data_IF_717936979785
#
_entry.id   IF_717936979785
#
_cell.length_a   1.000
_cell.length_b   1.000
_cell.length_c   1.000
_cell.angle_alpha   90.00
_cell.angle_beta   90.00
_cell.angle_gamma   90.00
#
_symmetry.space_group_name_H-M   'P 1'
#
loop_
_entity.id
_entity.type
_entity.pdbx_description
1 polymer ?
#
# COMPACT_ATOMS: atom_id res chain seq x y z
N UNK A 1 18.52 -18.86 17.49
CA UNK A 1 17.43 -18.60 18.37
C UNK A 1 16.26 -20.16 17.86
N UNK A 2 15.65 -20.93 18.77
CA UNK A 2 15.25 -22.14 18.05
C UNK A 2 13.43 -21.13 17.36
N UNK A 3 13.25 -21.28 16.60
CA UNK A 3 12.24 -20.71 15.86
C UNK A 3 10.85 -21.46 16.46
N UNK A 4 10.22 -20.21 17.42
CA UNK A 4 9.27 -20.65 18.21
C UNK A 4 7.99 -21.88 16.82
N UNK A 5 7.54 -22.50 17.16
CA UNK A 5 6.90 -23.41 16.15
C UNK A 5 5.48 -23.99 16.73
N UNK A 6 4.13 -23.71 16.39
CA UNK A 6 2.90 -24.46 16.86
C UNK A 6 2.86 -25.42 16.87
N UNK A 7 4.30 -26.50 16.26
CA UNK A 7 3.59 -28.01 16.16
C UNK A 7 2.79 -28.53 15.97
N UNK A 8 1.79 -27.95 14.97
CA UNK A 8 0.27 -28.27 13.97
C UNK A 8 0.78 -28.07 12.96
N UNK A 9 0.39 -29.29 12.28
CA UNK A 9 0.08 -29.95 10.94
C UNK A 9 -0.96 -29.05 10.39
N UNK A 10 -0.96 -27.75 10.02
CA UNK A 10 -1.98 -27.08 9.56
C UNK A 10 -1.47 -25.98 8.93
N UNK A 11 -1.92 -25.71 7.68
CA UNK A 11 -1.06 -24.83 7.04
C UNK A 11 -1.14 -23.32 7.60
N UNK A 12 -2.29 -22.87 8.25
CA UNK A 12 -2.16 -21.50 9.04
C UNK A 12 -1.25 -21.63 9.88
N UNK A 13 -0.77 -22.73 10.92
CA UNK A 13 -0.08 -22.48 11.68
C UNK A 13 1.35 -22.61 11.10
N UNK A 14 2.11 -23.18 9.87
CA UNK A 14 3.17 -23.01 9.33
C UNK A 14 2.72 -21.27 9.08
N UNK A 15 2.06 -20.70 8.09
CA UNK A 15 1.96 -19.56 8.12
C UNK A 15 2.55 -18.74 8.61
N UNK A 16 1.66 -18.90 10.14
CA UNK A 16 2.38 -17.60 11.46
C UNK A 16 3.90 -17.97 12.15
N UNK A 17 4.03 -19.20 11.91
CA UNK A 17 5.71 -20.10 11.93
C UNK A 17 6.48 -18.90 11.38
N UNK A 18 6.08 -18.50 9.71
CA UNK A 18 6.55 -17.52 9.33
C UNK A 18 6.26 -16.10 9.62
N UNK A 19 5.20 -15.88 9.55
CA UNK A 19 5.02 -14.42 8.97
C UNK A 19 4.18 -13.90 10.42
N UNK A 20 3.60 -14.59 11.26
CA UNK A 20 2.84 -14.39 12.58
C UNK A 20 3.71 -13.15 13.58
N UNK A 21 4.89 -12.80 13.63
CA UNK A 21 5.75 -12.36 14.16
C UNK A 21 5.34 -11.05 14.02
N UNK A 22 5.20 -10.19 15.11
CA UNK A 22 5.12 -8.84 14.84
C UNK A 22 6.06 -7.88 14.47
N UNK A 23 5.21 -6.98 13.00
CA UNK A 23 6.02 -6.00 12.45
C UNK A 23 5.89 -7.05 11.14
N UNK A 24 6.04 -8.54 11.10
CA UNK A 24 6.42 -8.67 9.64
C UNK A 24 5.69 -8.49 8.50
N UNK A 25 4.14 -8.52 8.59
CA UNK A 25 2.99 -7.97 7.71
C UNK A 25 3.35 -7.06 7.79
N UNK A 26 3.89 -5.88 7.96
CA UNK A 26 3.89 -4.73 8.18
C UNK A 26 5.10 -4.32 7.28
N UNK A 27 6.22 -5.04 7.13
CA UNK A 27 7.66 -5.21 6.61
C UNK A 27 7.22 -5.31 4.85
N UNK A 28 6.71 -6.83 4.69
CA UNK A 28 5.78 -7.36 3.48
C UNK A 28 4.95 -6.11 2.77
N UNK A 29 4.11 -5.21 3.66
CA UNK A 29 3.33 -4.35 3.02
C UNK A 29 3.78 -3.21 2.50
N UNK A 30 5.05 -3.09 3.18
CA UNK A 30 6.19 -1.77 2.79
C UNK A 30 6.90 -2.57 1.42
N UNK A 31 6.26 -3.26 0.95
CA UNK A 31 7.58 -3.84 -0.07
C UNK A 31 6.40 -4.08 -1.74
N UNK A 32 4.64 -4.29 -0.98
CA UNK A 32 3.67 -4.27 -1.94
C UNK A 32 4.32 -3.50 -3.29
N UNK A 33 4.32 -2.10 -3.03
CA UNK A 33 4.53 -1.06 -3.99
C UNK A 33 6.11 -0.87 -4.55
N UNK A 34 6.56 -1.99 -4.54
CA UNK A 34 8.11 -2.07 -4.74
C UNK A 34 9.61 -2.31 -3.66
N UNK A 35 10.57 -2.15 -4.37
CA UNK A 35 11.98 -2.61 -3.43
C UNK A 35 12.07 -1.23 -2.61
N UNK A 36 12.37 -1.80 -1.19
CA UNK A 36 13.02 -0.73 0.19
C UNK A 36 14.18 -1.09 0.04
N UNK A 37 14.68 -0.09 0.58
CA UNK A 37 16.19 0.58 1.06
C UNK A 37 15.65 0.12 2.63
N UNK A 38 16.56 -0.17 3.98
CA UNK A 38 16.50 -0.58 4.84
C UNK A 38 16.09 0.61 5.55
N UNK A 39 16.60 2.24 5.00
CA UNK A 39 15.88 2.93 5.92
C UNK A 39 15.01 3.24 5.53
N UNK A 40 14.36 3.18 4.23
CA UNK A 40 12.87 3.73 3.58
C UNK A 40 11.70 2.75 4.75
N UNK A 41 12.56 1.18 5.13
CA UNK A 41 11.39 0.60 5.87
C UNK A 41 11.10 0.86 7.58
N UNK A 42 12.46 1.49 7.77
CA UNK A 42 12.54 1.69 9.13
C UNK A 42 11.98 3.11 9.51
N UNK A 43 11.81 3.92 8.13
CA UNK A 43 11.24 5.86 8.44
C UNK A 43 9.55 5.01 7.93
N UNK A 44 9.08 3.80 7.30
CA UNK A 44 7.48 3.62 6.91
C UNK A 44 6.80 3.03 8.08
N UNK A 45 8.13 2.24 9.17
CA UNK A 45 7.07 1.28 10.42
C UNK A 45 7.46 2.28 11.59
N UNK A 46 6.89 3.14 12.02
CA UNK A 46 7.25 4.02 13.12
C UNK A 46 7.16 3.36 14.61
N UNK A 47 8.14 3.19 15.17
CA UNK A 47 8.42 2.28 16.83
C UNK A 47 8.90 0.99 16.65
N UNK A 48 9.22 0.62 15.18
CA UNK A 48 9.76 -0.66 15.07
C UNK A 48 11.66 0.24 15.52
N UNK A 49 12.83 -0.90 16.22
CA UNK A 49 13.97 -0.58 16.42
C UNK A 49 14.78 -1.34 15.18
N UNK A 50 15.79 -0.78 14.86
CA UNK A 50 16.64 -0.70 14.03
C UNK A 50 17.14 -2.69 14.42
N UNK A 51 17.08 -3.03 15.65
CA UNK A 51 17.52 -4.64 15.65
C UNK A 51 16.30 -5.41 15.17
N UNK A 52 15.04 -5.21 15.57
CA UNK A 52 13.74 -5.94 15.32
C UNK A 52 14.16 -5.90 13.92
N UNK A 53 14.01 -4.59 13.56
CA UNK A 53 13.86 -4.85 11.55
C UNK A 53 14.73 -5.63 11.07
N UNK A 54 16.24 -5.54 11.12
CA UNK A 54 17.11 -6.50 10.73
C UNK A 54 16.75 -7.50 11.35
N UNK A 55 16.45 -8.14 12.63
CA UNK A 55 16.15 -9.81 12.77
C UNK A 55 15.05 -10.29 11.96
N UNK A 56 13.66 -9.49 11.76
CA UNK A 56 12.68 -9.79 10.93
C UNK A 56 13.14 -9.54 9.11
N UNK A 57 13.50 -9.10 9.11
CA UNK A 57 14.41 -8.90 7.56
C UNK A 57 15.28 -10.55 6.91
N UNK A 58 16.17 -10.82 7.99
CA UNK A 58 17.03 -11.83 8.24
C UNK A 58 15.47 -12.87 8.21
N UNK A 59 14.90 -13.02 9.19
CA UNK A 59 14.31 -14.25 9.38
C UNK A 59 13.52 -14.12 7.79
N UNK A 60 12.53 -13.27 7.04
CA UNK A 60 11.86 -13.40 5.87
C UNK A 60 13.02 -13.65 4.53
N UNK A 61 14.06 -13.24 4.90
CA UNK A 61 15.00 -14.05 4.01
C UNK A 61 15.45 -15.43 3.80
N UNK A 62 15.43 -15.78 4.62
CA UNK A 62 15.61 -17.18 5.38
C UNK A 62 14.75 -18.40 4.82
N UNK A 63 13.25 -17.94 5.23
CA UNK A 63 11.68 -17.92 4.36
C UNK A 63 11.71 -18.01 2.97
N UNK A 64 12.62 -17.46 2.16
CA UNK A 64 12.82 -16.81 0.92
C UNK A 64 11.11 -16.15 0.83
N UNK A 65 11.40 -15.48 1.44
CA UNK A 65 9.81 -14.48 1.52
C UNK A 65 10.15 -13.44 0.87
N UNK A 66 11.21 -12.58 1.14
CA UNK A 66 12.22 -11.70 0.66
C UNK A 66 13.36 -12.09 0.15
N UNK A 67 14.54 -11.38 -1.01
CA UNK A 67 15.34 -11.15 -1.19
C UNK A 67 16.25 -9.82 -1.44
N UNK A 68 17.12 -9.86 -1.31
CA UNK A 68 17.95 -8.31 -1.43
C UNK A 68 18.70 -8.05 -2.89
N UNK A 69 19.10 -7.19 -2.57
CA UNK A 69 19.38 -7.02 -4.48
C UNK A 69 20.06 -5.65 -4.23
N UNK A 70 21.49 -5.45 -5.02
CA UNK A 70 21.91 -4.38 -5.46
C UNK A 70 21.76 -3.59 -6.41
N UNK A 71 20.85 -2.28 -6.46
CA UNK A 71 20.59 -1.88 -7.57
C UNK A 71 22.19 -1.31 -8.70
N UNK A 72 21.78 -0.92 -9.51
CA UNK A 72 22.73 -0.74 -10.76
C UNK A 72 22.63 0.78 -10.51
N UNK A 73 24.01 0.94 -10.46
CA UNK A 73 24.27 2.65 -10.60
C UNK A 73 23.59 3.45 -11.20
N UNK A 74 23.25 4.79 -11.36
CA UNK A 74 24.00 5.35 -10.08
C UNK A 74 23.47 5.31 -8.67
N UNK A 75 21.81 4.63 -8.70
CA UNK A 75 21.88 4.25 -7.51
C UNK A 75 22.06 3.42 -6.35
N UNK A 76 23.42 2.53 -6.96
CA UNK A 76 24.00 1.53 -5.82
C UNK A 76 23.78 0.95 -4.59
N UNK A 77 22.60 1.13 -4.16
CA UNK A 77 22.35 0.82 -3.22
C UNK A 77 21.39 -0.39 -2.68
N UNK A 78 21.42 -1.19 -1.90
CA UNK A 78 20.84 -2.28 -1.36
C UNK A 78 19.71 -2.57 -0.88
N UNK A 79 18.68 -3.15 -1.30
CA UNK A 79 17.02 -3.14 -1.57
C UNK A 79 16.75 -4.17 -0.90
N UNK A 80 15.66 -4.57 -0.22
CA UNK A 80 15.01 -5.95 -0.49
C UNK A 80 13.54 -5.35 -1.19
N UNK A 81 13.32 -6.60 -1.68
CA UNK A 81 12.06 -6.55 -2.55
C UNK A 81 11.32 -8.14 -2.32
N UNK A 82 10.39 -8.24 -2.68
CA UNK A 82 9.13 -9.66 -2.40
C UNK A 82 9.77 -10.32 -3.39
N UNK A 83 10.10 -12.18 -2.91
CA UNK A 83 10.34 -13.21 -3.93
C UNK A 83 8.77 -13.19 -4.71
N UNK A 84 8.89 -14.32 -5.59
CA UNK A 84 7.43 -15.15 -5.92
C UNK A 84 6.81 -15.42 -5.09
N UNK A 85 7.22 -15.82 -3.53
CA UNK A 85 6.56 -16.65 -3.00
C UNK A 85 5.89 -15.45 -1.70
N UNK A 86 6.36 -14.43 -1.52
CA UNK A 86 6.20 -13.50 -1.26
C UNK A 86 4.80 -12.05 -1.32
N UNK A 87 5.37 -12.49 -2.92
CA UNK A 87 4.46 -11.64 -4.22
C UNK A 87 2.79 -12.83 -3.41
N UNK A 88 3.07 -13.88 -3.22
CA UNK A 88 1.58 -14.64 -3.21
C UNK A 88 0.92 -14.20 -1.53
N UNK A 89 1.80 -13.66 -0.74
CA UNK A 89 1.20 -13.18 -0.10
C UNK A 89 0.45 -11.77 0.02
N UNK A 90 0.52 -10.97 -1.38
CA UNK A 90 -0.41 -9.93 -1.13
C UNK A 90 -2.11 -10.68 -1.20
N UNK A 91 -2.63 -11.29 -1.66
CA UNK A 91 -4.01 -11.60 -1.50
C UNK A 91 -4.17 -11.67 -0.13
N UNK A 92 -3.34 -12.03 0.23
CA UNK A 92 -3.88 -12.52 2.22
C UNK A 92 -3.49 -11.23 2.75
N UNK A 93 -2.75 -10.26 2.38
CA UNK A 93 -2.52 -9.01 2.94
C UNK A 93 -3.68 -8.13 2.72
N UNK A 94 -4.15 -8.34 1.26
CA UNK A 94 -5.54 -7.74 0.96
C UNK A 94 -6.82 -7.41 1.96
N UNK A 95 -7.00 -9.14 1.79
CA UNK A 95 -7.80 -9.40 3.18
C UNK A 95 -7.81 -9.19 4.19
N UNK A 96 -7.21 -9.23 4.70
CA UNK A 96 -6.69 -9.02 6.33
C UNK A 96 -6.93 -7.61 6.54
N UNK A 97 -6.15 -6.53 5.80
CA UNK A 97 -6.40 -5.32 5.24
C UNK A 97 -7.93 -4.67 5.48
N UNK A 98 -8.49 -5.36 4.49
CA UNK A 98 -9.95 -5.77 4.31
C UNK A 98 -11.34 -5.54 5.61
N UNK A 99 -10.62 -6.70 6.50
CA UNK A 99 -11.13 -7.35 7.91
C UNK A 99 -10.63 -6.06 8.74
N UNK A 100 -9.58 -5.49 8.96
CA UNK A 100 -8.60 -4.75 9.71
C UNK A 100 -9.44 -3.54 9.34
N UNK A 101 -9.72 -3.17 8.70
CA UNK A 101 -10.46 -1.93 8.28
C UNK A 101 -12.42 -1.34 9.25
N UNK A 102 -12.52 -2.32 9.40
CA UNK A 102 -13.73 -2.41 10.42
C UNK A 102 -12.70 -1.41 11.78
N UNK A 103 -11.53 -2.20 12.12
CA UNK A 103 -11.35 -1.28 13.61
C UNK A 103 -10.56 0.07 13.46
N UNK A 104 -10.56 0.52 12.36
CA UNK A 104 -9.81 1.79 12.08
C UNK A 104 -11.08 2.85 12.32
N UNK A 105 -10.22 4.03 13.47
CA UNK A 105 -10.57 5.05 14.12
C UNK A 105 -10.88 6.24 12.62
N UNK A 106 -12.59 6.28 13.36
CA UNK A 106 -12.72 7.13 12.46
C UNK A 106 -12.02 9.03 12.46
N UNK A 107 -11.57 9.45 13.37
CA UNK A 107 -10.57 10.26 13.70
C UNK A 107 -9.62 9.89 13.14
N UNK A 108 -8.52 10.68 12.73
CA UNK A 108 -7.03 10.38 12.23
C UNK A 108 -6.17 11.26 13.33
N UNK A 109 -6.77 11.62 14.32
CA UNK A 109 -6.42 12.18 15.55
C UNK A 109 -5.29 10.73 16.21
N UNK A 110 -4.00 11.36 16.00
CA UNK A 110 -2.81 10.66 16.44
C UNK A 110 -2.46 9.58 15.41
N UNK A 111 -3.04 9.33 14.21
CA UNK A 111 -2.40 8.28 12.96
C UNK A 111 -0.92 9.13 12.54
N UNK A 112 0.00 7.97 12.51
CA UNK A 112 1.59 8.52 12.04
C UNK A 112 1.40 8.22 10.27
N UNK A 113 2.17 8.68 10.29
CA UNK A 113 2.57 9.07 8.50
C UNK A 113 2.46 7.44 8.12
N UNK A 114 1.72 7.66 6.58
CA UNK A 114 1.40 6.67 6.47
C UNK A 114 2.72 6.82 4.82
N UNK A 115 2.57 5.75 4.32
CA UNK A 115 3.90 5.66 3.53
C UNK A 115 3.35 4.74 1.71
N UNK A 116 3.94 4.90 0.99
CA UNK A 116 3.81 3.86 0.00
C UNK A 116 3.27 3.12 -0.43
N UNK A 117 4.14 2.11 0.66
CA UNK A 117 3.13 0.57 0.97
C UNK A 117 1.29 0.63 1.83
N UNK A 118 1.43 1.57 2.62
CA UNK A 118 0.09 1.73 3.13
C UNK A 118 -0.68 2.44 2.08
N UNK A 119 -0.26 2.95 1.04
CA UNK A 119 -1.30 3.50 0.09
C UNK A 119 -1.67 2.64 -0.75
N UNK A 120 -0.70 1.69 -1.70
CA UNK A 120 -0.93 0.59 -2.11
C UNK A 120 -1.63 0.05 -1.87
N UNK A 121 -1.74 -0.83 -0.29
CA UNK A 121 -2.31 -2.06 0.14
C UNK A 121 -3.83 -1.27 0.25
N UNK A 122 -4.47 -0.42 0.24
CA UNK A 122 -5.51 0.57 0.56
C UNK A 122 -6.07 0.67 -0.70
N UNK A 123 -5.17 0.82 -2.24
CA UNK A 123 -5.42 0.80 -3.14
C UNK A 123 -5.82 0.29 -4.01
N UNK A 124 -5.10 -1.00 -3.54
CA UNK A 124 -5.65 -2.61 -3.72
C UNK A 124 -6.85 -3.27 -3.52
N UNK A 125 -6.82 -2.97 -2.20
CA UNK A 125 -7.68 -3.77 -0.69
C UNK A 125 -9.10 -3.26 -1.79
N UNK A 126 -9.68 -1.86 -1.78
CA UNK A 126 -10.40 -1.21 -2.58
C UNK A 126 -10.94 -1.00 -3.77
N UNK A 127 -10.24 -1.35 -4.84
CA UNK A 127 -10.31 -1.82 -5.90
C UNK A 127 -11.52 -2.40 -6.76
N UNK A 128 -12.11 -2.19 -7.39
CA UNK A 128 -13.37 -2.13 -8.18
C UNK A 128 -12.94 -2.71 -9.55
N UNK A 129 -12.48 -3.83 -10.13
CA UNK A 129 -12.51 -4.71 -11.85
C UNK A 129 -13.58 -3.80 -11.81
N UNK A 130 -14.69 -4.34 -11.71
CA UNK A 130 -16.43 -3.83 -12.28
C UNK A 130 -16.20 -2.65 -13.27
N UNK A 131 -15.94 -1.91 -12.42
CA UNK A 131 -15.83 0.13 -12.43
C UNK A 131 -14.78 0.26 -13.41
N UNK A 132 -13.71 -0.54 -13.57
CA UNK A 132 -12.39 -0.42 -14.54
C UNK A 132 -12.29 -0.98 -15.79
N UNK A 133 -14.01 -1.69 -16.24
CA UNK A 133 -13.58 -1.94 -17.45
C UNK A 133 -13.54 -1.01 -18.60
N UNK A 134 -13.01 -1.42 -19.24
CA UNK A 134 -12.87 -0.42 -20.28
C UNK A 134 -11.37 0.93 -20.33
N UNK A 135 -10.83 0.78 -18.93
CA UNK A 135 -10.14 1.82 -18.66
C UNK A 135 -8.59 1.36 -18.73
N UNK A 136 -8.02 2.67 -19.16
CA UNK A 136 -6.03 2.59 -19.48
C UNK A 136 -5.88 3.78 -19.32
N UNK A 137 -5.68 3.68 -17.73
CA UNK A 137 -4.93 5.14 -17.75
C UNK A 137 -3.93 4.94 -16.42
N UNK A 138 -3.17 5.80 -16.43
CA UNK A 138 -1.81 5.93 -15.47
C UNK A 138 -1.89 7.34 -14.53
N UNK A 139 -1.90 7.09 -13.58
CA UNK A 139 -2.32 8.12 -12.78
C UNK A 139 -0.91 8.28 -11.53
N UNK A 140 -0.38 9.36 -11.24
CA UNK A 140 0.49 9.62 -10.73
C UNK A 140 0.50 10.56 -8.93
N UNK A 141 0.66 10.34 -7.81
CA UNK A 141 -0.36 10.75 -6.51
C UNK A 141 1.06 11.19 -6.01
N UNK A 142 1.21 12.28 -5.68
CA UNK A 142 2.24 13.01 -4.82
C UNK A 142 1.48 13.58 -3.37
N UNK A 143 1.84 12.95 -2.59
CA UNK A 143 0.63 12.58 -0.96
C UNK A 143 1.89 13.18 -0.02
N UNK A 144 2.09 14.27 0.65
CA UNK A 144 3.28 14.03 1.67
C UNK A 144 4.49 14.07 1.47
N UNK A 145 4.97 14.18 0.13
CA UNK A 145 6.27 13.49 -0.44
C UNK A 145 6.32 12.41 -0.92
N UNK A 146 5.63 11.55 -0.21
CA UNK A 146 5.61 10.44 -1.10
C UNK A 146 4.82 10.12 -2.56
N UNK A 147 5.23 9.77 -3.57
CA UNK A 147 5.34 9.35 -5.02
C UNK A 147 4.89 7.65 -5.02
N UNK A 148 3.87 7.88 -5.78
CA UNK A 148 3.35 6.56 -6.36
C UNK A 148 2.58 6.98 -7.79
N UNK A 149 2.38 6.16 -8.62
CA UNK A 149 2.04 5.42 -9.72
C UNK A 149 1.09 4.29 -9.17
N UNK A 150 -0.20 4.57 -10.13
CA UNK A 150 -1.49 3.74 -10.17
C UNK A 150 -1.85 3.29 -11.79
N UNK A 151 -1.50 2.22 -12.07
CA UNK A 151 -1.68 1.71 -13.43
C UNK A 151 -2.78 1.11 -13.66
N UNK A 152 -4.03 1.72 -14.45
CA UNK A 152 -4.94 0.79 -14.44
C UNK A 152 -5.37 0.32 -15.71
N UNK A 153 -5.49 -0.96 -16.17
CA UNK A 153 -5.68 -1.89 -17.73
C UNK A 153 -6.25 -3.15 -17.07
N UNK A 154 -7.06 -2.91 -18.54
CA UNK A 154 -7.44 -4.35 -18.83
C UNK A 154 -7.95 -5.40 -17.14
N UNK A 155 -8.84 -3.91 -16.42
CA UNK A 155 -9.93 -4.05 -14.98
C UNK A 155 -8.85 -4.78 -13.83
N UNK A 156 -7.01 -4.43 -14.10
CA UNK A 156 -6.61 -4.88 -12.88
C UNK A 156 -5.20 -3.45 -12.47
N UNK A 157 -5.12 -3.14 -11.28
CA UNK A 157 -4.36 -2.94 -10.81
C UNK A 157 -2.94 -3.02 -10.33
N UNK A 158 -2.34 -1.86 -10.77
CA UNK A 158 -0.97 -2.17 -10.21
C UNK A 158 -0.27 -0.22 -9.53
N UNK A 159 0.36 -0.76 -8.39
CA UNK A 159 0.56 0.59 -7.55
C UNK A 159 2.05 0.16 -7.48
N UNK A 160 3.03 1.43 -7.43
CA UNK A 160 4.45 1.09 -7.48
C UNK A 160 4.77 2.53 -7.02
N UNK A 161 5.81 2.65 -6.17
CA UNK A 161 6.80 3.52 -6.04
C UNK A 161 7.58 4.21 -6.77
N UNK A 162 7.37 5.72 -6.85
CA UNK A 162 8.02 6.93 -8.08
C UNK A 162 7.11 7.55 -8.82
N UNK A 163 7.67 8.18 -9.67
CA UNK A 163 6.66 8.91 -11.01
C UNK A 163 6.52 7.88 -11.79
N UNK A 164 5.52 8.62 -12.62
CA UNK A 164 5.24 7.28 -13.87
C UNK A 164 6.12 7.87 -14.86
N UNK A 165 6.62 6.88 -16.08
CA UNK A 165 7.07 7.75 -17.15
C UNK A 165 6.46 8.65 -18.08
N UNK A 166 5.05 8.55 -18.50
CA UNK A 166 4.25 9.50 -18.50
C UNK A 166 2.75 9.04 -17.35
N UNK A 167 1.85 9.87 -17.11
CA UNK A 167 0.76 9.76 -15.84
C UNK A 167 -0.06 10.72 -17.64
N UNK A 168 -1.57 10.28 -17.18
CA UNK A 168 -2.58 10.75 -17.93
C UNK A 168 -2.90 12.05 -16.82
N UNK A 169 -3.11 11.57 -15.36
CA UNK A 169 -3.31 12.97 -14.70
C UNK A 169 -2.61 12.41 -13.42
N UNK A 170 -2.08 13.67 -12.44
CA UNK A 170 -1.33 13.75 -11.61
C UNK A 170 -2.26 14.59 -10.49
N UNK A 171 -2.33 13.63 -9.20
CA UNK A 171 -2.81 14.46 -8.13
C UNK A 171 -1.74 14.99 -6.91
N UNK A 172 -2.04 15.59 -6.63
CA UNK A 172 -1.01 16.55 -5.60
C UNK A 172 -1.97 17.15 -4.46
N UNK A 173 -1.89 16.48 -2.79
CA UNK A 173 -2.28 16.34 -2.20
C UNK A 173 -2.16 16.05 -0.52
N UNK A 174 -2.32 16.40 0.82
CA UNK A 174 -2.02 15.68 1.77
C UNK A 174 -3.03 14.66 1.89
N UNK A 175 -2.36 13.60 2.93
CA UNK A 175 -2.66 12.54 3.67
C UNK A 175 -4.59 13.04 3.99
N UNK A 176 -4.51 13.72 5.22
CA UNK A 176 -6.06 13.96 5.30
C UNK A 176 -7.11 14.03 4.31
N UNK A 177 -7.04 15.18 3.39
CA UNK A 177 -7.65 15.35 2.23
C UNK A 177 -7.98 13.70 1.06
N UNK A 178 -6.51 13.24 0.66
CA UNK A 178 -6.48 12.21 0.21
C UNK A 178 -7.35 10.74 1.15
N UNK A 179 -7.33 10.54 2.25
CA UNK A 179 -7.92 10.21 2.67
C UNK A 179 -9.75 9.99 2.63
N UNK A 180 -9.60 11.15 3.01
CA UNK A 180 -11.43 12.02 2.74
C UNK A 180 -11.92 12.18 1.45
N UNK A 181 -11.45 11.63 0.86
CA UNK A 181 -11.63 12.09 -0.88
C UNK A 181 -12.03 10.67 -1.22
N UNK A 182 -11.25 9.67 -0.45
CA UNK A 182 -11.45 7.77 -0.74
C UNK A 182 -12.30 7.88 -0.19
N UNK A 183 -12.73 8.04 1.39
CA UNK A 183 -13.66 7.76 2.48
C UNK A 183 -14.92 8.64 1.69
N UNK A 184 -15.01 9.38 0.82
CA UNK A 184 -16.00 10.50 0.15
C UNK A 184 -16.74 11.20 1.18
N UNK A 185 -15.63 11.26 2.19
CA UNK A 185 -16.37 12.64 3.01
C UNK A 185 -16.06 13.65 3.02
N UNK A 186 -14.84 13.79 1.69
CA UNK A 186 -15.02 15.23 0.78
C UNK A 186 -15.22 14.97 -1.02
N UNK A 187 -15.81 15.89 -1.13
CA UNK A 187 -16.74 16.00 -2.20
C UNK A 187 -15.30 16.39 -3.40
N UNK A 188 -14.68 16.35 -4.93
CA UNK A 188 -13.69 16.22 -5.53
C UNK A 188 -14.36 17.78 -5.71
N UNK A 189 -14.86 18.59 -6.27
CA UNK A 189 -15.26 19.84 -6.39
C UNK A 189 -15.02 21.15 -5.38
N UNK A 190 -15.50 20.08 -4.17
CA UNK A 190 -14.71 20.95 -2.99
C UNK A 190 -13.53 20.96 -2.68
N UNK A 191 -13.04 19.70 -2.78
CA UNK A 191 -11.66 19.76 -2.63
C UNK A 191 -10.70 20.45 -3.79
N UNK A 192 -10.87 20.71 -4.57
CA UNK A 192 -10.73 21.63 -5.34
C UNK A 192 -10.70 23.12 -5.77
N UNK A 193 -11.62 23.34 -5.17
CA UNK A 193 -12.17 24.68 -4.45
C UNK A 193 -11.68 25.20 -3.47
N UNK A 194 -11.23 24.40 -2.45
CA UNK A 194 -10.17 24.95 -1.11
C UNK A 194 -9.13 24.32 -1.20
N UNK A 195 -8.41 23.93 -1.98
CA UNK A 195 -7.17 24.23 -2.97
C UNK A 195 -6.30 22.68 -1.99
N UNK A 196 -7.12 21.91 -1.26
CA UNK A 196 -6.97 20.74 -0.44
C UNK A 196 -6.46 19.37 -1.66
N UNK A 197 -6.61 19.45 -3.52
CA UNK A 197 -5.87 18.73 -4.02
C UNK A 197 -5.64 19.65 -5.29
N UNK A 198 -4.44 19.26 -6.05
CA UNK A 198 -3.86 20.16 -7.58
C UNK A 198 -4.15 19.00 -8.17
N UNK A 199 -4.94 18.82 -9.33
CA UNK A 199 -4.86 18.18 -10.64
C UNK A 199 -4.50 18.61 -11.96
N UNK A 200 -3.07 18.09 -12.65
CA UNK A 200 -3.15 18.01 -13.93
C UNK A 200 -3.50 17.06 -14.30
N UNK A 201 -3.94 16.81 -15.69
CA UNK A 201 -4.16 15.89 -16.83
C UNK A 201 -5.75 15.93 -17.26
N UNK A 202 -6.33 15.16 -17.31
CA UNK A 202 -7.50 14.63 -18.44
C UNK A 202 -8.71 15.51 -17.35
N UNK A 203 -9.75 15.61 -18.03
CA UNK A 203 -10.70 16.35 -17.20
C UNK A 203 -11.63 14.68 -16.36
N UNK A 204 -12.33 15.29 -15.21
CA UNK A 204 -12.74 14.26 -14.88
C UNK A 204 -11.51 12.48 -13.91
N UNK A 205 -10.67 12.57 -14.31
CA UNK A 205 -9.77 12.02 -13.89
C UNK A 205 -9.94 11.23 -12.39
N UNK A 206 -9.86 12.65 -11.28
CA UNK A 206 -9.91 12.63 -10.26
C UNK A 206 -11.85 11.52 -9.83
N UNK A 207 -12.54 12.42 -10.02
CA UNK A 207 -13.82 10.93 -10.05
C UNK A 207 -14.00 9.96 -10.69
N UNK A 208 -13.16 9.13 -11.94
CA UNK A 208 -12.80 8.07 -12.51
C UNK A 208 -12.40 7.14 -11.23
N UNK A 209 -11.02 7.64 -10.94
CA UNK A 209 -10.04 7.21 -9.62
C UNK A 209 -10.90 6.74 -8.78
N UNK A 210 -11.45 8.11 -8.04
CA UNK A 210 -12.44 7.64 -7.21
C UNK A 210 -13.29 6.41 -7.27
N UNK A 211 -14.02 6.36 -8.33
CA UNK A 211 -15.52 5.53 -8.33
C UNK A 211 -14.20 4.04 -8.38
N UNK A 212 -13.12 4.11 -9.15
CA UNK A 212 -12.80 2.64 -9.20
C UNK A 212 -12.06 2.22 -7.86
N UNK A 213 -11.37 3.57 -7.20
CA UNK A 213 -10.69 2.94 -6.03
C UNK A 213 -10.96 3.35 -4.64
N UNK A 214 -12.50 4.66 -4.66
CA UNK A 214 -12.76 4.62 -3.03
C UNK A 214 -13.24 3.92 -2.26
N UNK A 215 -13.21 4.35 -1.06
CA UNK A 215 -13.79 3.25 0.17
C UNK A 215 -15.56 3.80 0.20
N UNK A 216 -16.12 4.96 0.11
CA UNK A 216 -16.58 5.23 0.42
C UNK A 216 -18.29 4.44 0.23
N UNK A 217 -18.34 3.33 -0.97
CA UNK A 217 -19.23 2.62 -1.07
C UNK A 217 -19.12 1.34 0.04
N UNK A 218 -18.06 1.04 0.27
CA UNK A 218 -17.37 -0.11 1.49
C UNK A 218 -18.45 -0.03 2.80
N UNK A 219 -18.18 1.43 3.54
CA UNK A 219 -18.50 1.85 4.60
C UNK A 219 -19.51 1.35 4.63
N UNK A 220 -21.20 1.51 3.80
CA UNK A 220 -22.33 1.63 3.35
C UNK A 220 -22.46 -0.21 3.51
N UNK A 221 -22.13 -0.95 3.10
CA UNK A 221 -22.46 -2.28 3.04
C UNK A 221 -22.07 -3.08 4.08
N UNK A 222 -21.39 -2.46 5.14
CA UNK A 222 -20.72 -3.14 6.11
C UNK A 222 -21.69 -2.96 7.79
N UNK A 223 -22.41 -1.76 7.42
CA UNK A 223 -23.63 -0.99 8.18
C UNK A 223 -25.10 -1.82 8.12
N UNK A 224 -24.77 -1.99 7.01
CA UNK A 224 -26.31 -3.18 7.09
C UNK A 224 -26.08 -4.41 7.91
#
# INVERSE_FOLDING_TARGET
MKSRSYNQYCGLAYALDVVGERWTLLIVREMIAGPRRFKDLLDGLPGISTNLLAERLKNLEQQAVIRRRVLPPPAGSTVYELTVLGQALEKTLLELGKWGSQFVPQSMEGATVLRAGSYALTLKTFFRPERAQGINETYELHIDGEVLHVQIAAGEIQVQQGAAPKADAVFTTDTPSYLQLLAGQLQPDQAIAEERIQITGEPGALDRFLSICGIADVQAETAS
#
